data_IF_884576302367
#
_entry.id   IF_884576302367
#
_cell.length_a   1.000
_cell.length_b   1.000
_cell.length_c   1.000
_cell.angle_alpha   90.00
_cell.angle_beta   90.00
_cell.angle_gamma   90.00
#
_symmetry.space_group_name_H-M   'P 1'
#
loop_
_entity.id
_entity.type
_entity.pdbx_description
1 polymer ?
#
# COMPACT_ATOMS: atom_id res chain seq x y z
N UNK A 1 3.82 13.69 -8.13
CA UNK A 1 2.49 13.47 -8.15
C UNK A 1 1.97 12.81 -7.14
N UNK A 2 1.67 12.89 -6.31
CA UNK A 2 1.22 12.40 -5.26
C UNK A 2 -0.29 11.98 -5.41
N UNK A 3 -0.06 9.97 -5.38
CA UNK A 3 -1.24 9.35 -5.17
C UNK A 3 -2.10 9.30 -3.49
N UNK A 4 -3.34 9.92 -3.55
CA UNK A 4 -4.18 9.89 -2.26
C UNK A 4 -4.94 9.28 -2.39
N UNK A 5 -5.67 8.79 -0.97
CA UNK A 5 -6.98 8.10 -0.83
C UNK A 5 -7.78 8.81 0.44
N UNK A 6 -8.57 8.49 0.83
CA UNK A 6 -9.57 9.30 2.22
C UNK A 6 -10.67 8.52 2.67
N UNK A 7 -11.27 8.85 3.56
CA UNK A 7 -12.47 8.16 4.36
C UNK A 7 -12.52 6.53 4.28
N UNK A 8 -11.02 6.25 4.73
CA UNK A 8 -11.45 4.52 4.64
C UNK A 8 -12.39 4.38 5.89
N UNK A 9 -13.01 4.33 6.12
CA UNK A 9 -13.85 3.96 7.21
C UNK A 9 -13.73 2.26 7.10
N UNK A 10 -14.49 1.46 6.71
CA UNK A 10 -14.66 0.27 6.67
C UNK A 10 -13.40 -0.52 5.87
N UNK A 11 -12.78 0.28 4.68
CA UNK A 11 -12.38 -0.01 3.16
C UNK A 11 -10.89 -0.22 4.20
N UNK A 12 -10.24 -0.95 3.35
CA UNK A 12 -8.53 -0.90 3.65
C UNK A 12 -7.61 0.10 2.35
N UNK A 13 -6.51 0.51 2.72
CA UNK A 13 -5.78 1.50 1.57
C UNK A 13 -4.30 0.76 1.70
N UNK A 14 -4.12 0.58 0.73
CA UNK A 14 -2.90 -0.17 0.36
C UNK A 14 -2.01 0.79 -0.40
N UNK A 15 -1.01 1.67 0.15
CA UNK A 15 0.16 2.29 -0.65
C UNK A 15 1.33 1.51 -0.78
N UNK A 16 1.46 1.45 -1.98
CA UNK A 16 2.92 0.84 -2.78
C UNK A 16 3.74 2.24 -3.10
N UNK A 17 4.52 1.49 -2.60
CA UNK A 17 6.12 2.53 -2.55
C UNK A 17 7.06 1.79 -3.53
N UNK A 18 7.69 2.30 -4.72
CA UNK A 18 8.63 1.71 -5.55
C UNK A 18 9.84 1.66 -5.50
N UNK A 19 11.20 1.58 -5.34
CA UNK A 19 12.27 2.86 -5.94
C UNK A 19 13.12 1.40 -6.55
N UNK A 20 14.08 2.43 -7.61
CA UNK A 20 15.35 2.05 -8.08
C UNK A 20 16.56 2.52 -7.65
N UNK A 21 17.41 1.52 -7.25
CA UNK A 21 18.68 1.84 -7.24
C UNK A 21 19.77 1.05 -7.43
N UNK A 22 20.97 2.37 -7.82
CA UNK A 22 21.64 1.96 -8.91
C UNK A 22 22.34 0.27 -7.22
N UNK A 23 22.85 -0.14 -8.14
CA UNK A 23 23.30 -1.55 -7.73
C UNK A 23 25.24 -1.65 -6.84
N UNK A 24 25.77 -0.61 -7.34
CA UNK A 24 26.92 -0.35 -6.64
C UNK A 24 27.30 0.53 -6.38
N UNK A 25 26.47 1.89 -6.22
CA UNK A 25 26.93 2.80 -5.47
C UNK A 25 25.55 3.13 -4.85
N UNK A 26 24.27 2.20 -4.68
CA UNK A 26 23.13 2.88 -3.51
C UNK A 26 22.50 3.81 -4.22
N UNK A 27 22.85 4.70 -5.52
CA UNK A 27 22.02 6.32 -5.07
C UNK A 27 20.83 5.91 -6.45
N UNK A 28 19.74 6.67 -6.15
CA UNK A 28 18.71 6.60 -6.10
C UNK A 28 18.52 6.77 -7.72
N UNK A 29 17.73 5.73 -9.16
CA UNK A 29 17.85 6.13 -10.22
C UNK A 29 16.59 6.56 -10.64
N UNK A 30 16.14 7.02 -11.86
CA UNK A 30 14.54 7.33 -12.49
C UNK A 30 14.39 5.77 -12.75
N UNK A 31 13.15 5.78 -12.35
CA UNK A 31 11.65 5.19 -12.62
C UNK A 31 11.39 4.42 -11.06
N UNK A 32 11.03 5.09 -10.19
CA UNK A 32 10.36 5.33 -9.22
C UNK A 32 8.67 5.23 -9.55
N UNK A 33 7.82 4.64 -8.52
CA UNK A 33 6.90 3.72 -9.06
C UNK A 33 5.73 4.48 -7.71
N UNK A 34 4.88 4.79 -7.75
CA UNK A 34 3.52 4.68 -6.71
C UNK A 34 2.45 3.95 -7.13
N UNK A 35 1.67 3.75 -5.86
CA UNK A 35 0.39 3.15 -6.50
C UNK A 35 -0.49 2.87 -4.85
N UNK A 36 -1.82 3.46 -5.21
CA UNK A 36 -2.78 3.36 -3.77
C UNK A 36 -3.96 2.55 -4.35
N UNK A 37 -4.02 1.40 -3.75
CA UNK A 37 -5.16 0.71 -3.79
C UNK A 37 -6.31 0.91 -2.76
N UNK A 38 -7.68 1.32 -2.78
CA UNK A 38 -8.79 1.63 -2.10
C UNK A 38 -9.53 0.23 -2.03
N UNK A 39 -9.83 -0.60 -1.35
CA UNK A 39 -10.15 -1.62 -0.99
C UNK A 39 -11.32 -2.18 -0.56
N UNK A 40 -12.38 -2.54 -0.92
CA UNK A 40 -14.21 -2.78 -0.25
C UNK A 40 -13.36 -3.89 0.43
N UNK A 41 -14.17 -3.91 2.25
CA UNK A 41 -13.77 -5.13 2.47
C UNK A 41 -14.14 -6.70 1.81
N UNK A 42 -13.75 -7.80 2.05
CA UNK A 42 -13.69 -9.32 1.34
C UNK A 42 -14.89 -9.73 1.81
N UNK A 43 -15.60 -9.47 3.27
CA UNK A 43 -16.69 -9.67 3.30
C UNK A 43 -17.83 -9.87 2.24
N UNK A 44 -16.93 -9.43 1.65
CA UNK A 44 -18.15 -9.03 0.02
C UNK A 44 -17.75 -9.83 -0.67
N UNK A 45 -18.35 -11.03 -0.93
CA UNK A 45 -17.27 -12.53 -1.82
C UNK A 45 -18.07 -11.74 -3.36
N UNK A 46 -18.86 -11.62 -3.42
CA UNK A 46 -19.38 -10.93 -4.43
C UNK A 46 -18.40 -9.78 -5.60
N UNK A 47 -17.27 -9.51 -4.71
CA UNK A 47 -16.26 -8.56 -5.36
C UNK A 47 -14.75 -9.72 -5.93
N UNK A 48 -15.25 -10.98 -5.73
CA UNK A 48 -14.08 -12.15 -5.52
C UNK A 48 -12.62 -11.93 -5.47
N UNK A 49 -12.80 -11.26 -4.13
CA UNK A 49 -11.50 -11.24 -3.02
C UNK A 49 -10.39 -11.78 -3.55
N UNK A 50 -10.10 -12.96 -3.73
CA UNK A 50 -8.96 -14.12 -4.58
C UNK A 50 -8.53 -12.90 -5.97
N UNK A 51 -9.40 -12.81 -6.65
CA UNK A 51 -9.23 -12.18 -8.20
C UNK A 51 -8.27 -10.88 -7.75
N UNK A 52 -8.83 -9.80 -6.52
CA UNK A 52 -8.58 -8.47 -6.50
C UNK A 52 -6.74 -9.00 -5.38
N UNK A 53 -6.82 -10.01 -4.66
CA UNK A 53 -5.16 -10.65 -4.33
C UNK A 53 -4.49 -11.06 -5.11
N UNK A 54 -4.28 -11.70 -6.42
CA UNK A 54 -3.99 -12.19 -7.46
C UNK A 54 -3.67 -11.23 -8.41
N UNK A 55 -4.41 -9.84 -8.82
CA UNK A 55 -4.31 -8.80 -9.40
C UNK A 55 -3.40 -7.94 -8.74
N UNK A 56 -3.35 -7.51 -7.22
CA UNK A 56 -1.90 -7.08 -6.43
C UNK A 56 -0.64 -7.95 -6.45
N UNK A 57 -0.90 -9.11 -6.22
CA UNK A 57 0.58 -10.00 -6.58
C UNK A 57 0.98 -9.67 -8.17
N UNK A 58 0.43 -9.34 -8.82
CA UNK A 58 0.83 -9.43 -10.42
C UNK A 58 1.28 -7.83 -10.19
N UNK A 59 0.35 -6.52 -9.77
CA UNK A 59 1.39 -5.73 -9.55
C UNK A 59 2.50 -5.76 -8.95
N UNK A 60 2.72 -6.56 -7.94
CA UNK A 60 4.33 -6.59 -7.46
C UNK A 60 5.20 -6.94 -7.97
N UNK A 61 4.61 -8.38 -8.86
CA UNK A 61 5.71 -9.25 -9.81
C UNK A 61 6.45 -7.79 -11.09
N UNK A 62 5.52 -7.45 -11.61
CA UNK A 62 5.29 -6.49 -12.44
C UNK A 62 6.47 -5.30 -12.19
N UNK A 63 6.15 -4.65 -10.66
CA UNK A 63 7.36 -4.20 -10.20
C UNK A 63 8.98 -4.20 -10.09
N UNK A 64 8.16 -5.52 -9.42
CA UNK A 64 9.87 -6.62 -9.17
C UNK A 64 10.70 -6.93 -10.59
N UNK A 65 10.11 -7.08 -11.38
CA UNK A 65 10.15 -7.62 -12.81
C UNK A 65 11.14 -5.60 -14.29
N UNK A 66 10.81 -4.98 -13.56
CA UNK A 66 10.96 -3.73 -13.48
C UNK A 66 12.60 -2.87 -12.77
N UNK A 67 12.96 -4.51 -11.77
CA UNK A 67 14.24 -3.60 -10.96
C UNK A 67 14.17 -2.95 -10.12
N UNK A 68 12.55 -2.97 -9.30
CA UNK A 68 11.86 -1.59 -8.37
C UNK A 68 11.87 -2.59 -7.12
N UNK A 69 12.70 -2.31 -5.97
CA UNK A 69 12.28 -2.19 -4.79
C UNK A 69 11.08 -1.96 -4.02
N UNK A 70 10.06 -2.37 -3.74
CA UNK A 70 9.13 -2.31 -2.90
C UNK A 70 8.72 -2.30 -2.04
N UNK A 71 7.89 -0.96 -1.03
CA UNK A 71 7.59 -1.52 0.16
C UNK A 71 6.14 -0.99 0.35
N UNK A 72 5.28 -1.18 1.15
CA UNK A 72 3.76 -1.15 1.58
C UNK A 72 3.29 -0.09 2.85
N UNK A 73 2.28 0.34 2.83
CA UNK A 73 1.40 0.91 4.06
C UNK A 73 0.18 0.66 4.04
N UNK A 74 -0.26 0.36 5.08
CA UNK A 74 -1.89 -0.03 5.59
C UNK A 74 -2.76 0.80 6.09
N UNK A 75 -3.37 1.29 5.58
CA UNK A 75 -4.46 2.03 6.69
C UNK A 75 -6.02 2.09 5.97
N UNK A 76 -6.91 2.61 7.39
CA UNK A 76 -8.56 1.66 7.39
C UNK A 76 -8.80 0.66 8.00
N UNK A 77 -10.35 0.50 7.82
CA UNK A 77 -10.52 -0.55 8.50
C UNK A 77 -11.66 -0.33 9.72
N UNK A 78 -12.49 -1.01 10.25
CA UNK A 78 -12.67 -0.71 11.11
C UNK A 78 -12.97 -1.12 12.43
N UNK A 79 -12.30 0.06 13.38
CA UNK A 79 -11.51 -0.34 14.41
C UNK A 79 -12.47 -1.58 15.90
N UNK A 80 -13.66 -1.78 15.30
CA UNK A 80 -14.40 -2.79 16.07
C UNK A 80 -15.53 -3.51 14.97
N UNK A 81 -14.78 -5.22 15.69
CA UNK A 81 -15.54 -6.05 14.62
C UNK A 81 -14.57 -6.47 13.84
N UNK A 82 -15.30 -7.59 12.81
CA UNK A 82 -14.43 -8.86 12.28
C UNK A 82 -14.70 -8.16 10.25
N UNK A 83 -15.27 -6.74 10.08
CA UNK A 83 -15.87 -6.95 8.70
C UNK A 83 -14.78 -6.28 8.21
N UNK A 84 -13.77 -6.02 8.21
CA UNK A 84 -12.20 -5.32 7.50
C UNK A 84 -11.24 -6.34 8.04
N UNK A 85 -11.27 -6.52 9.42
CA UNK A 85 -10.41 -7.36 9.46
C UNK A 85 -9.36 -8.66 8.64
N UNK A 86 -10.58 -9.43 8.50
CA UNK A 86 -10.12 -10.54 6.94
C UNK A 86 -9.51 -10.25 5.92
N UNK A 87 -9.84 -9.11 5.76
CA UNK A 87 -9.28 -7.97 4.40
C UNK A 87 -7.40 -7.86 4.80
N UNK A 88 -7.66 -7.24 5.99
CA UNK A 88 -5.95 -6.84 6.43
C UNK A 88 -5.78 -8.04 6.30
N UNK A 89 -5.60 -8.96 7.21
CA UNK A 89 -5.17 -10.34 7.59
C UNK A 89 -4.52 -10.90 6.32
N UNK A 90 -5.62 -11.28 4.90
CA UNK A 90 -5.32 -11.63 3.66
C UNK A 90 -4.37 -10.73 2.88
N UNK A 91 -3.92 -9.36 3.94
CA UNK A 91 -2.89 -8.46 2.62
C UNK A 91 -1.58 -8.52 3.20
N UNK A 92 -2.01 -8.78 4.11
CA UNK A 92 -0.20 -8.94 5.53
C UNK A 92 -0.08 -10.44 5.13
N UNK A 93 -0.88 -11.05 5.04
CA UNK A 93 -0.26 -12.65 4.57
C UNK A 93 0.58 -12.86 2.98
N UNK A 94 -0.33 -11.73 2.01
CA UNK A 94 -0.14 -11.59 0.56
C UNK A 94 1.43 -11.04 0.99
N UNK A 95 1.69 -10.00 1.51
CA UNK A 95 2.75 -9.17 1.53
C UNK A 95 4.08 -9.99 2.51
N UNK A 96 3.41 -10.67 3.47
CA UNK A 96 4.70 -11.61 3.80
C UNK A 96 4.87 -12.70 3.13
N UNK A 97 4.16 -12.96 2.27
CA UNK A 97 4.81 -14.58 1.54
C UNK A 97 5.55 -13.89 0.32
N UNK A 98 5.31 -12.57 -0.74
CA UNK A 98 5.65 -11.70 -1.40
C UNK A 98 7.35 -11.24 -0.83
N UNK A 99 7.76 -11.37 0.30
CA UNK A 99 8.86 -10.76 1.02
C UNK A 99 8.76 -9.15 0.83
N UNK A 100 7.56 -8.35 0.53
CA UNK A 100 7.57 -6.91 0.45
C UNK A 100 7.10 -6.50 2.13
N UNK A 101 8.25 -5.50 2.28
CA UNK A 101 7.95 -5.11 3.51
C UNK A 101 6.69 -4.15 4.28
N UNK A 102 5.97 -4.26 4.80
CA UNK A 102 5.27 -3.25 5.46
C UNK A 102 5.92 -2.44 6.56
N UNK A 103 5.63 -1.34 5.68
CA UNK A 103 6.69 -0.03 6.50
C UNK A 103 5.50 0.42 7.56
N UNK A 104 4.61 0.86 7.68
CA UNK A 104 3.12 0.82 8.78
C UNK A 104 2.09 0.01 8.38
N UNK A 105 1.25 -0.84 9.76
CA UNK A 105 0.15 -1.34 9.18
C UNK A 105 -0.65 -0.39 10.40
N UNK A 106 -1.47 0.30 10.10
CA UNK A 106 -2.50 1.39 10.96
C UNK A 106 -4.21 1.03 10.21
N UNK A 107 -4.27 -0.34 10.33
CA UNK A 107 -5.49 -0.89 10.03
C UNK A 107 -6.12 -1.28 11.24
N UNK A 108 -8.07 -1.26 11.13
CA UNK A 108 -8.79 -1.95 12.14
C UNK A 108 -8.25 -1.85 13.48
N UNK A 109 -7.82 -2.84 14.71
CA UNK A 109 -7.47 -2.17 15.67
C UNK A 109 -6.21 -1.51 15.77
N UNK A 110 -5.50 -1.48 15.07
CA UNK A 110 -4.45 -1.00 15.19
C UNK A 110 -4.51 0.62 14.65
N UNK A 111 -5.53 1.16 13.88
CA UNK A 111 -6.04 2.60 13.27
C UNK A 111 -6.23 3.28 14.79
N UNK A 112 -5.12 4.47 14.56
CA UNK A 112 -5.29 5.48 15.69
C UNK A 112 -5.85 6.80 15.64
N UNK A 113 -5.97 7.15 14.42
CA UNK A 113 -6.31 8.37 13.49
C UNK A 113 -7.12 8.10 12.79
N UNK A 114 -7.88 9.39 12.36
CA UNK A 114 -8.96 9.79 10.58
C UNK A 114 -7.48 10.39 10.21
N UNK A 115 -7.47 9.67 9.09
CA UNK A 115 -5.50 9.97 8.56
C UNK A 115 -6.66 9.69 6.85
N UNK A 116 -5.52 10.16 5.77
CA UNK A 116 -5.24 9.76 4.56
C UNK A 116 -4.41 8.83 4.17
N UNK A 117 -4.67 8.16 3.02
CA UNK A 117 -3.27 7.56 2.97
C UNK A 117 -2.66 7.56 1.64
N UNK A 118 -1.32 8.20 1.21
CA UNK A 118 -1.08 8.19 -0.28
C UNK A 118 0.56 7.91 -0.42
N UNK A 119 1.02 8.00 -1.32
CA UNK A 119 2.31 8.02 -1.78
C UNK A 119 2.69 9.11 -2.75
N UNK A 120 4.03 9.84 -2.60
CA UNK A 120 4.84 10.49 -3.50
C UNK A 120 6.04 9.73 -4.34
N UNK A 121 5.85 10.00 -5.61
CA UNK A 121 7.57 10.40 -5.85
C UNK A 121 8.07 11.71 -5.45
N UNK A 122 9.43 11.72 -5.21
CA UNK A 122 10.21 13.14 -4.48
C UNK A 122 10.80 13.54 -5.82
N UNK A 123 11.72 14.78 -6.25
CA UNK A 123 12.77 14.90 -6.93
C UNK A 123 14.06 14.57 -7.25
N UNK A 124 14.49 13.30 -6.08
CA UNK A 124 15.81 12.82 -6.05
C UNK A 124 15.10 11.49 -6.59
N UNK A 125 14.22 11.02 -7.20
CA UNK A 125 13.67 9.63 -7.31
C UNK A 125 13.14 8.77 -5.98
N UNK A 126 13.27 9.07 -5.10
CA UNK A 126 12.44 8.72 -3.86
C UNK A 126 11.25 8.46 -3.09
N UNK A 127 10.89 8.21 -2.72
CA UNK A 127 9.29 7.83 -2.05
C UNK A 127 9.08 7.75 -0.75
N UNK A 128 7.98 8.86 -0.66
CA UNK A 128 7.44 8.89 0.70
C UNK A 128 5.85 8.39 0.92
N UNK A 129 5.13 7.80 1.87
CA UNK A 129 4.33 7.34 2.21
C UNK A 129 3.16 9.27 2.32
N UNK A 130 2.52 9.66 2.52
CA UNK A 130 1.65 11.02 2.65
C UNK A 130 0.76 10.28 3.96
N UNK A 131 0.60 10.67 5.22
CA UNK A 131 -0.68 10.77 6.42
C UNK A 131 -1.25 11.48 6.01
N UNK A 132 -1.21 12.90 5.46
CA UNK A 132 -1.74 14.13 5.45
C UNK A 132 -1.35 15.52 4.66
N UNK A 133 -2.29 15.76 3.85
CA UNK A 133 -2.23 16.97 2.95
C UNK A 133 -1.63 18.47 3.58
N UNK A 134 -0.68 18.38 3.50
CA UNK A 134 0.03 19.85 3.70
C UNK A 134 -0.10 20.36 2.36
N UNK A 135 -0.59 21.65 2.62
CA UNK A 135 -1.02 22.66 1.42
C UNK A 135 0.40 23.84 1.80
N UNK A 136 1.61 24.17 0.55
CA UNK A 136 2.55 24.41 1.00
C UNK A 136 2.17 25.83 0.69
#
# INVERSE_FOLDING_TARGET
>A
MPVVTDNMTACIAVACAAERSDPYTGERMPGAQVRVFHLLPFNHEELQPENIIASIRDYIHDVRAKGLTMRVAMYGGDRVGDFSVSTAEALEDLFENEAIPVEFNETCANRNSEALLGAVILNDYSTQFIKQLVAA
#
